data_IF_219248173655
#
_entry.id   IF_219248173655
#
_cell.length_a   1.000
_cell.length_b   1.000
_cell.length_c   1.000
_cell.angle_alpha   90.00
_cell.angle_beta   90.00
_cell.angle_gamma   90.00
#
_symmetry.space_group_name_H-M   'P 1'
#
loop_
_entity.id
_entity.type
_entity.pdbx_description
1 polymer ?
#
# COMPACT_ATOMS: atom_id res chain seq x y z
N UNK A 1 -7.92 -19.09 -9.41
CA UNK A 1 -8.47 -17.55 -9.34
C UNK A 1 -7.17 -16.55 -9.33
N UNK A 2 -7.15 -15.18 -9.88
CA UNK A 2 -6.15 -14.21 -10.22
C UNK A 2 -5.33 -14.20 -8.90
N UNK A 3 -4.38 -13.89 -8.07
CA UNK A 3 -3.92 -13.85 -7.38
C UNK A 3 -4.49 -12.41 -6.64
N UNK A 4 -5.43 -13.01 -5.45
CA UNK A 4 -5.88 -11.78 -4.28
C UNK A 4 -4.53 -10.73 -4.58
N UNK A 5 -4.60 -9.53 -5.11
CA UNK A 5 -4.04 -8.83 -5.18
C UNK A 5 -3.41 -8.35 -4.04
N UNK A 6 -1.89 -8.70 -4.07
CA UNK A 6 -1.60 -8.07 -3.06
C UNK A 6 -1.43 -6.56 -3.15
N UNK A 7 -1.92 -5.72 -2.70
CA UNK A 7 -1.79 -3.98 -2.45
C UNK A 7 -0.52 -4.04 -2.34
N UNK A 8 0.62 -4.23 -2.86
CA UNK A 8 1.71 -3.79 -3.20
C UNK A 8 1.38 -2.44 -2.91
N UNK A 9 1.18 -1.87 -1.69
CA UNK A 9 1.19 -0.48 -1.69
C UNK A 9 2.52 0.17 -2.12
N UNK A 10 2.69 0.32 -3.72
CA UNK A 10 3.50 0.93 -4.34
C UNK A 10 3.55 2.71 -3.90
N UNK A 11 4.35 2.56 -2.73
CA UNK A 11 5.11 3.84 -2.33
C UNK A 11 6.01 4.14 -3.28
N UNK A 12 5.82 3.66 -4.27
CA UNK A 12 6.93 3.77 -5.84
C UNK A 12 7.38 5.47 -5.94
N UNK A 13 7.88 5.50 -4.96
CA UNK A 13 8.16 7.52 -4.68
C UNK A 13 9.45 7.51 -5.73
N UNK A 14 9.51 7.57 -6.91
CA UNK A 14 11.05 7.62 -8.00
C UNK A 14 11.86 8.76 -6.45
N UNK A 15 12.76 8.16 -6.45
CA UNK A 15 14.21 8.73 -6.35
C UNK A 15 14.69 9.57 -6.91
N UNK A 16 14.33 10.97 -6.58
CA UNK A 16 15.29 11.97 -7.39
C UNK A 16 16.60 11.56 -7.53
N UNK A 17 16.83 11.09 -7.79
CA UNK A 17 18.26 11.24 -8.78
C UNK A 17 18.29 12.75 -9.25
N UNK A 18 19.21 13.28 -8.53
CA UNK A 18 19.38 14.93 -9.40
C UNK A 18 20.47 15.00 -10.44
N UNK A 19 19.18 14.82 -11.59
CA UNK A 19 19.72 14.50 -13.00
C UNK A 19 18.70 13.92 -13.85
N UNK A 20 17.79 14.88 -13.85
CA UNK A 20 16.93 15.51 -15.08
C UNK A 20 15.47 16.21 -14.96
N UNK A 21 16.27 17.32 -15.13
CA UNK A 21 15.24 18.65 -14.64
C UNK A 21 14.04 18.72 -16.53
N UNK A 22 13.92 17.60 -16.72
CA UNK A 22 13.27 17.95 -17.95
C UNK A 22 11.79 16.97 -17.73
N UNK A 23 10.90 17.51 -17.33
CA UNK A 23 9.64 16.66 -16.97
C UNK A 23 8.79 17.07 -15.40
N UNK A 24 9.08 17.89 -14.85
CA UNK A 24 8.70 18.54 -13.97
C UNK A 24 6.99 18.65 -14.67
N UNK A 25 6.12 18.44 -14.27
CA UNK A 25 5.10 18.78 -15.22
C UNK A 25 4.19 20.59 -14.84
N UNK A 26 3.77 20.74 -15.07
CA UNK A 26 2.67 21.78 -14.86
C UNK A 26 2.46 22.16 -13.09
N UNK A 27 1.96 21.03 -12.49
CA UNK A 27 1.42 20.69 -11.44
C UNK A 27 2.83 20.91 -10.48
N UNK A 28 3.37 20.07 -10.60
CA UNK A 28 4.77 20.53 -9.34
C UNK A 28 5.40 21.48 -9.50
N UNK A 29 5.27 22.40 -10.42
CA UNK A 29 5.40 24.05 -10.60
C UNK A 29 4.22 24.77 -9.92
N UNK A 30 3.35 24.37 -9.95
CA UNK A 30 2.07 24.92 -9.32
C UNK A 30 1.85 24.74 -7.82
N UNK A 31 2.42 23.98 -7.27
CA UNK A 31 2.16 23.08 -5.71
C UNK A 31 3.66 24.19 -5.40
N UNK A 32 4.67 24.40 -5.86
CA UNK A 32 6.17 24.93 -5.53
C UNK A 32 5.80 26.31 -5.75
N UNK A 33 4.81 26.75 -5.96
CA UNK A 33 4.54 28.82 -6.40
C UNK A 33 3.24 28.83 -4.98
N UNK A 34 2.61 27.48 -4.81
CA UNK A 34 1.03 28.01 -4.04
C UNK A 34 1.62 27.46 -2.12
N UNK A 35 2.74 27.26 -2.05
CA UNK A 35 3.48 27.30 -0.70
C UNK A 35 2.75 26.16 0.34
N UNK A 36 3.69 26.67 1.82
CA UNK A 36 3.65 25.36 2.74
C UNK A 36 2.41 25.08 3.05
N UNK A 37 1.28 25.88 3.09
CA UNK A 37 -0.29 25.54 3.04
C UNK A 37 -1.05 24.73 2.63
N UNK A 38 -0.64 24.97 1.60
CA UNK A 38 -1.36 24.04 0.31
C UNK A 38 -0.63 23.00 0.21
N UNK A 39 1.32 22.78 0.14
CA UNK A 39 1.67 21.93 0.39
C UNK A 39 1.24 20.60 1.40
N UNK A 40 0.74 21.20 2.57
CA UNK A 40 0.51 20.15 4.11
C UNK A 40 -0.99 20.06 3.96
N UNK A 41 -2.07 20.44 2.81
CA UNK A 41 -3.36 19.97 2.20
C UNK A 41 -3.11 19.02 1.50
N UNK A 42 -2.29 19.34 0.67
CA UNK A 42 -1.80 17.77 -0.25
C UNK A 42 -1.19 16.40 0.33
N UNK A 43 0.02 16.79 1.61
CA UNK A 43 0.24 15.67 2.38
C UNK A 43 -0.83 15.16 3.11
N UNK A 44 -1.29 15.76 4.26
CA UNK A 44 -2.66 15.57 4.78
C UNK A 44 -3.50 14.56 4.26
N UNK A 45 -3.93 14.88 2.86
CA UNK A 45 -4.84 14.28 2.07
C UNK A 45 -3.83 13.12 1.31
N UNK A 46 -2.89 13.05 1.34
CA UNK A 46 -2.36 11.58 0.67
C UNK A 46 -2.35 10.72 2.41
N UNK A 47 -1.55 11.43 3.26
CA UNK A 47 -2.08 10.58 4.35
C UNK A 47 -2.85 9.89 4.76
N UNK A 48 -4.19 10.84 5.05
CA UNK A 48 -5.34 10.01 5.40
C UNK A 48 -5.49 9.06 4.33
N UNK A 49 -6.00 9.56 2.96
CA UNK A 49 -6.36 8.86 2.08
C UNK A 49 -5.08 7.45 1.87
N UNK A 50 -3.94 7.25 2.25
CA UNK A 50 -3.18 5.87 2.23
C UNK A 50 -3.38 5.20 3.55
N UNK A 51 -4.12 5.69 4.92
CA UNK A 51 -4.04 5.01 5.92
C UNK A 51 -6.01 4.61 6.20
N UNK A 52 -6.64 5.12 5.33
CA UNK A 52 -8.43 4.86 4.98
C UNK A 52 -8.13 3.82 3.73
N UNK A 53 -7.29 3.81 2.40
CA UNK A 53 -6.87 2.37 1.75
C UNK A 53 -6.59 1.33 2.38
N UNK A 54 -5.58 1.48 3.15
CA UNK A 54 -4.44 0.13 3.62
C UNK A 54 -5.95 -0.37 4.53
N UNK A 55 -6.44 0.22 5.86
CA UNK A 55 -7.86 -0.46 6.48
C UNK A 55 -9.04 -0.74 6.01
N UNK A 56 -9.65 0.16 4.72
CA UNK A 56 -10.39 -0.29 4.01
C UNK A 56 -10.29 -1.77 2.95
N UNK A 57 -8.62 -1.61 2.30
CA UNK A 57 -7.88 -3.41 1.90
C UNK A 57 -8.48 -4.03 2.73
N UNK A 58 -8.00 -4.33 3.60
CA UNK A 58 -8.10 -5.04 4.37
C UNK A 58 -9.47 -5.80 4.84
N UNK A 59 -10.06 -4.82 4.91
CA UNK A 59 -11.70 -4.92 5.45
C UNK A 59 -12.32 -5.94 4.32
N UNK A 60 -12.04 -5.28 2.98
CA UNK A 60 -12.96 -5.83 1.93
C UNK A 60 -12.25 -7.02 1.27
N UNK A 61 -10.85 -7.58 1.39
CA UNK A 61 -10.60 -8.47 1.21
C UNK A 61 -10.99 -10.21 2.27
N UNK A 62 -11.53 -9.35 3.31
CA UNK A 62 -11.89 -10.16 4.55
C UNK A 62 -13.19 -10.40 3.95
N UNK A 63 -14.37 -9.45 3.04
CA UNK A 63 -15.40 -9.71 3.36
C UNK A 63 -15.43 -10.54 1.91
N UNK A 64 -14.44 -10.30 0.67
CA UNK A 64 -14.30 -11.55 -0.34
C UNK A 64 -14.23 -12.84 0.18
N UNK A 65 -13.29 -13.30 1.17
CA UNK A 65 -13.17 -14.54 1.54
C UNK A 65 -14.72 -14.89 2.19
N UNK A 66 -14.90 -14.40 3.17
CA UNK A 66 -16.25 -14.04 3.28
C UNK A 66 -17.40 -15.17 2.14
N UNK A 67 -17.55 -14.19 1.77
CA UNK A 67 -18.59 -14.37 0.26
C UNK A 67 -18.63 -15.84 -0.36
N UNK A 68 -17.07 -16.24 -0.63
CA UNK A 68 -16.52 -17.25 -1.29
C UNK A 68 -16.96 -18.43 -0.17
N UNK A 69 -16.36 -18.13 0.64
CA UNK A 69 -17.32 -18.96 1.87
C UNK A 69 -18.30 -19.69 2.12
N UNK A 70 -19.38 -18.36 2.05
CA UNK A 70 -21.09 -18.37 1.93
C UNK A 70 -21.28 -19.16 0.68
N UNK A 71 -20.65 -18.96 -0.26
CA UNK A 71 -21.52 -19.72 -1.72
C UNK A 71 -21.17 -21.16 -1.74
N UNK A 72 -20.02 -21.43 -1.01
CA UNK A 72 -19.28 -22.83 -0.99
C UNK A 72 -20.51 -23.09 -0.12
N UNK A 73 -20.92 -23.19 1.54
CA UNK A 73 -21.70 -23.67 2.35
C UNK A 73 -23.03 -23.40 1.97
N UNK A 74 -23.64 -22.68 0.99
CA UNK A 74 -24.76 -22.56 0.32
C UNK A 74 -24.85 -23.53 -0.48
N UNK A 75 -24.07 -23.98 -1.16
CA UNK A 75 -23.89 -24.89 -2.06
C UNK A 75 -24.16 -26.75 -1.57
N UNK A 76 -23.95 -26.77 0.11
CA UNK A 76 -23.47 -27.66 0.21
C UNK A 76 -21.92 -28.27 0.77
N UNK A 77 -20.72 -27.35 0.28
CA UNK A 77 -19.72 -27.55 0.56
C UNK A 77 -18.97 -27.65 1.91
N UNK A 78 -18.54 -28.27 2.33
CA UNK A 78 -17.72 -28.40 3.75
C UNK A 78 -17.04 -26.94 4.33
N UNK A 79 -17.88 -26.35 4.92
CA UNK A 79 -17.14 -24.83 5.57
C UNK A 79 -17.00 -25.11 6.82
N UNK A 80 -15.74 -25.76 7.05
CA UNK A 80 -15.34 -26.17 8.87
C UNK A 80 -15.17 -24.91 9.31
N UNK A 81 -15.19 -23.20 8.81
CA UNK A 81 -14.98 -22.37 9.85
C UNK A 81 -15.60 -21.25 8.79
N UNK A 82 -16.58 -20.07 9.18
CA UNK A 82 -16.24 -19.01 8.26
C UNK A 82 -15.50 -17.78 8.92
N UNK A 83 -15.30 -17.04 7.25
CA UNK A 83 -14.27 -16.62 7.95
C UNK A 83 -14.49 -15.54 8.43
N UNK A 84 -13.75 -14.64 9.46
CA UNK A 84 -14.15 -13.66 10.51
C UNK A 84 -13.84 -12.28 9.97
N UNK A 85 -14.70 -11.36 9.94
CA UNK A 85 -15.30 -9.87 9.31
C UNK A 85 -15.34 -9.13 10.50
N UNK A 86 -14.02 -8.43 11.33
CA UNK A 86 -14.52 -7.36 12.42
C UNK A 86 -14.45 -6.12 11.01
N UNK A 87 -15.86 -5.64 11.99
CA UNK A 87 -15.94 -4.02 11.12
C UNK A 87 -14.30 -3.36 11.60
N UNK A 88 -14.02 -2.22 10.35
CA UNK A 88 -12.97 -1.83 10.42
C UNK A 88 -13.62 -0.50 10.97
N UNK A 89 -13.62 0.45 11.51
CA UNK A 89 -13.96 1.83 11.49
C UNK A 89 -12.85 2.65 10.82
N UNK A 90 -13.48 3.11 10.09
CA UNK A 90 -12.35 3.81 9.04
C UNK A 90 -12.28 5.30 9.09
N UNK A 91 -11.17 5.93 10.59
CA UNK A 91 -11.58 7.36 10.43
C UNK A 91 -10.72 8.13 9.79
N UNK A 92 -9.74 7.30 9.61
CA UNK A 92 -8.63 8.39 8.53
C UNK A 92 -9.52 8.69 7.41
N UNK A 93 -10.56 8.31 6.90
CA UNK A 93 -11.35 8.81 5.75
C UNK A 93 -12.29 9.56 5.81
N UNK A 94 -12.95 9.79 7.67
CA UNK A 94 -13.41 10.71 8.25
C UNK A 94 -12.51 12.38 8.14
N UNK A 95 -11.24 11.97 8.62
CA UNK A 95 -10.54 13.29 8.31
C UNK A 95 -10.60 13.98 6.87
N UNK A 96 -10.92 13.19 5.60
CA UNK A 96 -10.52 13.89 4.23
C UNK A 96 -12.01 14.71 4.07
N UNK A 97 -12.17 16.31 4.51
CA UNK A 97 -13.41 17.02 4.04
C UNK A 97 -13.52 17.13 2.78
N UNK A 98 -12.66 17.26 1.87
CA UNK A 98 -12.25 17.70 0.69
C UNK A 98 -11.00 17.16 -0.31
N UNK A 99 -11.00 17.41 -1.86
CA UNK A 99 -9.87 17.12 -2.37
C UNK A 99 -9.32 18.31 -2.70
N UNK A 100 -7.89 18.65 -2.03
CA UNK A 100 -7.00 19.69 -2.47
C UNK A 100 -7.10 20.39 -3.73
N UNK A 101 -6.64 21.52 -3.45
CA UNK A 101 -7.36 22.52 -4.70
C UNK A 101 -5.70 22.81 -5.30
N UNK A 102 -4.88 22.39 -4.78
CA UNK A 102 -3.35 22.26 -5.55
C UNK A 102 -3.47 21.09 -6.29
N UNK A 103 -4.38 19.87 -6.51
CA UNK A 103 -4.56 18.95 -7.55
C UNK A 103 -4.37 19.58 -8.86
N UNK A 104 -4.83 20.69 -8.63
CA UNK A 104 -5.26 21.67 -9.85
C UNK A 104 -6.50 20.67 -11.46
N UNK A 105 -5.64 21.01 -12.73
CA UNK A 105 -6.27 20.09 -13.70
C UNK A 105 -7.00 18.39 -13.13
N UNK A 106 -6.24 17.86 -12.36
CA UNK A 106 -6.35 16.61 -12.05
C UNK A 106 -7.49 16.70 -10.49
N UNK A 107 -7.63 17.60 -9.80
CA UNK A 107 -8.78 17.83 -8.92
C UNK A 107 -10.69 16.80 -9.25
N UNK A 108 -10.88 17.39 -10.20
CA UNK A 108 -11.85 16.77 -10.74
C UNK A 108 -12.03 15.15 -10.80
N UNK A 109 -10.96 14.80 -11.38
CA UNK A 109 -10.61 13.20 -11.74
C UNK A 109 -10.54 12.80 -10.45
N UNK A 110 -10.14 12.91 -9.45
CA UNK A 110 -9.63 12.51 -8.28
C UNK A 110 -10.75 12.20 -7.17
N UNK A 111 -11.81 14.07 -7.12
CA UNK A 111 -13.08 13.72 -7.00
C UNK A 111 -13.71 12.90 -7.41
N UNK A 112 -13.99 12.04 -8.49
CA UNK A 112 -14.70 11.35 -9.44
C UNK A 112 -14.20 9.64 -8.48
N UNK A 113 -13.12 10.00 -8.76
CA UNK A 113 -12.45 8.43 -7.98
C UNK A 113 -12.45 8.32 -6.48
N UNK A 114 -12.78 9.57 -5.93
CA UNK A 114 -12.77 9.46 -4.51
C UNK A 114 -14.27 9.11 -4.06
N UNK A 115 -15.31 9.80 -5.10
CA UNK A 115 -16.45 9.25 -4.62
C UNK A 115 -16.83 8.19 -4.71
N UNK A 116 -16.67 7.49 -6.08
CA UNK A 116 -16.35 5.97 -6.46
C UNK A 116 -16.08 5.18 -4.98
N UNK A 117 -14.55 5.44 -4.65
CA UNK A 117 -14.10 4.81 -3.72
C UNK A 117 -15.24 4.62 -2.42
N UNK A 118 -15.51 5.52 -2.18
CA UNK A 118 -16.46 6.01 -0.74
C UNK A 118 -17.85 5.00 -1.00
N UNK A 119 -18.50 5.28 -2.46
CA UNK A 119 -19.35 4.84 -2.32
C UNK A 119 -19.18 3.12 -2.92
N UNK A 120 -18.56 2.65 -3.70
CA UNK A 120 -18.09 1.33 -3.51
C UNK A 120 -17.77 0.62 -2.09
N UNK A 121 -17.17 1.02 -1.12
CA UNK A 121 -16.66 0.94 0.24
C UNK A 121 -17.90 0.73 0.79
N UNK A 122 -19.24 1.47 0.82
CA UNK A 122 -20.30 0.99 1.80
C UNK A 122 -21.18 0.31 0.83
N UNK A 123 -20.91 0.02 -0.39
CA UNK A 123 -21.79 -1.00 -1.06
C UNK A 123 -21.87 -2.28 -0.80
N UNK A 124 -20.23 -2.27 -0.84
CA UNK A 124 -19.52 -3.60 -0.40
C UNK A 124 -20.03 -4.10 1.24
N UNK A 125 -20.18 -2.98 1.77
CA UNK A 125 -20.49 -3.30 3.57
C UNK A 125 -22.11 -3.98 3.96
N UNK A 126 -22.70 -2.79 2.86
CA UNK A 126 -24.19 -3.06 2.78
C UNK A 126 -24.63 -4.70 2.52
N UNK A 127 -24.35 -5.02 1.32
CA UNK A 127 -24.47 -6.16 0.72
C UNK A 127 -23.73 -7.48 1.78
N UNK A 128 -22.40 -7.17 2.06
CA UNK A 128 -22.21 -8.43 3.57
C UNK A 128 -22.61 -8.43 4.27
N UNK A 129 -23.45 -7.33 4.79
CA UNK A 129 -24.42 -7.44 5.78
C UNK A 129 -25.41 -8.14 5.33
N UNK A 130 -26.15 -8.30 4.19
CA UNK A 130 -27.18 -9.07 3.56
C UNK A 130 -26.73 -10.06 3.69
N UNK A 131 -25.40 -10.70 2.95
CA UNK A 131 -25.16 -11.93 2.57
C UNK A 131 -24.79 -12.33 4.10
N UNK A 132 -24.00 -12.08 5.21
CA UNK A 132 -24.43 -12.78 6.50
C UNK A 132 -25.41 -13.19 7.07
N UNK A 133 -26.24 -12.19 6.75
CA UNK A 133 -27.57 -12.49 7.43
C UNK A 133 -28.47 -13.45 6.83
N UNK A 134 -28.55 -13.61 5.64
CA UNK A 134 -28.89 -14.68 4.48
C UNK A 134 -28.17 -16.14 4.95
N UNK A 135 -27.22 -16.13 5.24
CA UNK A 135 -26.15 -17.23 6.14
C UNK A 135 -26.64 -18.08 7.11
N UNK A 136 -26.69 -16.60 7.80
CA UNK A 136 -27.12 -16.93 8.99
C UNK A 136 -28.65 -17.41 9.38
N UNK A 137 -29.46 -17.40 8.87
CA UNK A 137 -30.59 -17.56 9.24
C UNK A 137 -31.07 -18.45 8.06
N UNK A 138 -29.98 -19.26 7.45
CA UNK A 138 -29.84 -20.26 6.37
C UNK A 138 -30.83 -20.27 5.44
N UNK A 139 -31.11 -19.08 4.95
CA UNK A 139 -32.31 -18.66 3.80
C UNK A 139 -31.39 -19.70 2.05
N UNK A 140 -30.56 -19.64 2.30
CA UNK A 140 -29.91 -20.44 1.30
C UNK A 140 -30.31 -22.20 1.14
N UNK A 141 -30.94 -22.49 1.95
CA UNK A 141 -31.46 -23.26 1.82
C UNK A 141 -32.61 -23.73 0.57
N UNK A 142 -33.73 -22.65 0.98
CA UNK A 142 -35.04 -22.15 0.21
C UNK A 142 -34.46 -21.92 -1.72
N UNK A 143 -33.13 -21.63 -1.90
CA UNK A 143 -32.80 -21.08 -3.24
C UNK A 143 -31.88 -22.37 -3.37
N UNK A 144 -31.19 -22.74 -2.70
CA UNK A 144 -29.59 -23.24 -3.28
C UNK A 144 -28.69 -22.37 -3.41
N UNK A 145 -28.72 -21.19 -2.59
CA UNK A 145 -27.22 -20.35 -2.94
C UNK A 145 -27.76 -19.63 -4.42
N UNK A 146 -28.60 -19.70 -4.47
CA UNK A 146 -28.73 -18.67 -5.67
C UNK A 146 -28.49 -17.30 -5.42
N UNK A 147 -28.72 -16.99 -4.14
CA UNK A 147 -28.71 -15.48 -3.55
C UNK A 147 -27.36 -15.02 -3.05
N UNK A 148 -26.57 -15.94 -2.56
CA UNK A 148 -25.41 -15.98 -2.52
C UNK A 148 -24.53 -15.59 -3.70
N UNK A 149 -24.90 -16.42 -4.66
CA UNK A 149 -24.04 -16.32 -6.03
C UNK A 149 -23.95 -14.75 -6.22
N UNK A 150 -25.42 -14.12 -6.41
CA UNK A 150 -25.83 -13.07 -6.85
C UNK A 150 -25.02 -11.93 -6.25
N UNK A 151 -25.11 -12.00 -4.46
CA UNK A 151 -24.14 -11.27 -3.02
C UNK A 151 -22.34 -10.98 -3.98
N UNK A 152 -22.34 -12.58 -4.04
CA UNK A 152 -20.75 -12.66 -4.28
C UNK A 152 -20.22 -11.75 -5.16
N UNK A 153 -21.46 -11.68 -6.50
CA UNK A 153 -20.46 -11.70 -7.82
C UNK A 153 -20.77 -9.51 -7.72
N UNK A 154 -21.98 -9.12 -7.07
CA UNK A 154 -21.77 -7.87 -6.27
C UNK A 154 -20.74 -7.21 -5.65
N UNK A 155 -20.02 -8.12 -4.64
CA UNK A 155 -19.27 -7.70 -3.96
C UNK A 155 -17.95 -7.61 -4.77
N UNK A 156 -17.79 -8.97 -5.58
CA UNK A 156 -16.43 -8.68 -6.24
C UNK A 156 -16.54 -7.94 -7.36
N UNK A 157 -17.27 -7.47 -7.78
CA UNK A 157 -17.69 -6.02 -8.91
C UNK A 157 -17.16 -4.83 -8.04
N UNK A 158 -17.49 -4.53 -6.98
CA UNK A 158 -17.63 -3.25 -6.58
C UNK A 158 -16.15 -3.16 -5.91
N UNK A 159 -15.79 -4.50 -5.30
CA UNK A 159 -14.45 -4.75 -4.72
C UNK A 159 -13.48 -4.40 -5.73
N UNK A 160 -13.40 -4.88 -7.19
CA UNK A 160 -12.48 -4.12 -8.84
C UNK A 160 -12.75 -3.17 -8.41
N UNK A 161 -13.94 -1.82 -8.31
CA UNK A 161 -14.30 -0.35 -8.68
C UNK A 161 -13.60 0.23 -7.55
N UNK A 162 -13.50 -0.27 -6.44
CA UNK A 162 -13.09 0.38 -5.21
C UNK A 162 -11.50 0.06 -5.44
N UNK A 163 -10.60 -1.21 -5.54
CA UNK A 163 -9.58 -0.94 -5.87
C UNK A 163 -8.79 -0.31 -6.77
N UNK A 164 -9.53 -0.12 -8.44
CA UNK A 164 -9.12 0.77 -9.22
C UNK A 164 -9.49 1.76 -9.00
N UNK A 165 -10.07 2.68 -8.69
CA UNK A 165 -10.40 3.57 -7.84
C UNK A 165 -9.76 3.72 -6.90
N UNK A 166 -9.00 3.03 -5.99
CA UNK A 166 -7.96 3.79 -5.16
C UNK A 166 -6.43 4.07 -5.73
N UNK A 167 -6.35 3.10 -6.17
CA UNK A 167 -4.80 2.96 -7.51
C UNK A 167 -4.83 4.19 -8.41
N UNK A 168 -5.97 4.42 -8.66
CA UNK A 168 -6.07 5.86 -9.58
C UNK A 168 -5.96 7.54 -8.92
N UNK A 169 -6.51 7.42 -7.79
CA UNK A 169 -6.32 8.07 -6.66
C UNK A 169 -4.67 8.52 -6.46
N UNK A 170 -4.40 7.68 -6.15
CA UNK A 170 -2.43 7.48 -5.82
C UNK A 170 -1.63 7.84 -6.87
N UNK A 171 -1.92 7.24 -8.12
CA UNK A 171 -1.36 7.58 -9.42
C UNK A 171 -1.55 9.24 -9.70
N UNK A 172 -2.97 9.68 -9.70
CA UNK A 172 -2.80 10.84 -10.33
C UNK A 172 -1.96 12.26 -9.14
N UNK A 173 -2.54 11.67 -7.59
CA UNK A 173 -1.86 12.77 -6.77
C UNK A 173 -0.77 12.12 -6.71
N UNK A 174 -0.01 12.15 -6.96
CA UNK A 174 1.76 11.87 -6.59
C UNK A 174 2.57 12.68 -7.31
N UNK A 175 2.44 12.84 -8.16
CA UNK A 175 3.24 14.10 -8.60
C UNK A 175 3.65 15.62 -7.87
N UNK A 176 1.78 15.86 -7.30
CA UNK A 176 1.38 16.74 -6.31
C UNK A 176 1.95 16.44 -4.72
N UNK A 177 1.86 15.05 -4.44
CA UNK A 177 2.96 14.93 -3.21
C UNK A 177 4.14 15.07 -3.14
N UNK A 178 4.75 14.54 -4.21
CA UNK A 178 6.17 14.58 -4.33
C UNK A 178 6.44 16.30 -4.44
N UNK A 179 5.97 17.24 -5.26
CA UNK A 179 6.03 18.44 -5.27
C UNK A 179 6.18 19.19 -3.69
N UNK A 180 5.25 18.67 -2.74
CA UNK A 180 4.37 18.91 -1.50
C UNK A 180 5.39 18.90 -0.45
N UNK A 181 5.98 17.69 -0.78
CA UNK A 181 6.92 16.39 0.03
C UNK A 181 8.28 18.29 -0.25
N UNK A 182 8.51 18.42 -1.33
CA UNK A 182 9.89 19.22 -1.23
C UNK A 182 9.65 20.45 -0.78
N UNK A 183 8.81 21.30 -0.82
CA UNK A 183 8.15 22.08 -0.10
C UNK A 183 8.01 22.04 1.27
N UNK A 184 7.43 21.34 1.90
CA UNK A 184 7.69 20.74 3.36
C UNK A 184 9.11 20.45 3.93
N UNK A 185 10.01 19.90 3.24
CA UNK A 185 11.45 19.15 3.37
C UNK A 185 11.99 20.43 3.59
N UNK A 186 12.23 21.05 2.66
CA UNK A 186 12.70 21.99 2.25
C UNK A 186 14.01 22.68 3.44
N UNK A 187 13.43 22.90 4.33
CA UNK A 187 14.03 23.76 5.64
C UNK A 187 13.80 22.74 7.00
N UNK A 188 13.36 21.47 6.52
CA UNK A 188 12.87 20.46 7.54
C UNK A 188 14.21 19.78 8.28
N UNK A 189 14.19 19.92 9.59
CA UNK A 189 15.51 19.15 10.04
C UNK A 189 16.19 18.01 9.71
N UNK A 190 14.59 17.17 10.11
CA UNK A 190 14.89 15.94 9.84
C UNK A 190 15.27 15.14 7.94
N UNK A 191 15.11 16.40 6.92
CA UNK A 191 15.08 16.34 6.06
C UNK A 191 15.92 15.19 5.17
N UNK A 192 16.81 15.42 5.40
CA UNK A 192 18.40 14.08 4.87
C UNK A 192 17.79 12.73 5.64
N UNK A 193 17.25 12.40 6.27
CA UNK A 193 16.97 11.39 7.51
C UNK A 193 15.85 11.04 6.55
N UNK A 194 14.43 11.47 6.12
CA UNK A 194 13.41 11.23 5.74
C UNK A 194 13.55 11.07 4.00
N UNK A 195 14.88 11.99 3.42
CA UNK A 195 14.67 11.55 1.74
C UNK A 195 15.65 9.89 1.72
N UNK A 196 16.29 10.10 2.84
CA UNK A 196 16.92 8.58 2.55
C UNK A 196 16.27 7.61 2.73
N UNK A 197 15.73 7.63 3.96
CA UNK A 197 14.28 6.52 4.18
C UNK A 197 13.56 6.21 3.38
N UNK A 198 13.44 7.62 2.65
CA UNK A 198 12.39 7.26 1.33
C UNK A 198 12.81 6.58 0.24
N UNK A 199 14.47 6.68 0.20
CA UNK A 199 15.07 6.28 -1.37
C UNK A 199 15.29 4.42 -0.90
N UNK A 200 15.49 4.27 0.21
CA UNK A 200 15.49 2.74 0.73
C UNK A 200 14.17 2.19 0.64
N UNK A 201 12.81 2.84 1.12
CA UNK A 201 11.27 2.35 0.66
C UNK A 201 11.73 2.18 -0.69
N UNK A 202 11.68 2.92 -1.80
CA UNK A 202 11.18 3.18 -2.98
C UNK A 202 11.94 2.07 -3.81
N UNK A 203 13.88 1.68 -3.13
CA UNK A 203 14.36 0.58 -3.72
C UNK A 203 13.96 -0.77 -2.82
N UNK A 204 13.13 -1.20 -2.22
CA UNK A 204 12.78 -2.19 -1.80
C UNK A 204 10.95 -2.37 -2.61
N UNK A 205 10.42 -1.32 -2.68
CA UNK A 205 9.07 -1.85 -3.95
C UNK A 205 9.37 -2.20 -5.67
N UNK A 206 11.01 -1.42 -5.49
CA UNK A 206 11.75 -2.01 -7.42
C UNK A 206 12.33 -3.27 -6.77
N UNK A 207 12.39 -3.99 -5.87
CA UNK A 207 12.68 -5.28 -5.48
C UNK A 207 11.30 -6.37 -5.33
N UNK A 208 10.00 -5.97 -4.51
CA UNK A 208 9.28 -6.71 -4.49
C UNK A 208 9.09 -6.79 -6.15
N UNK A 209 8.49 -5.33 -7.15
CA UNK A 209 8.13 -5.94 -8.35
C UNK A 209 8.74 -6.68 -8.91
N UNK A 210 10.84 -7.02 -8.97
CA UNK A 210 10.91 -8.01 -9.61
C UNK A 210 10.81 -9.21 -9.23
N UNK A 211 10.67 -9.42 -8.23
CA UNK A 211 10.12 -10.65 -7.17
C UNK A 211 8.79 -11.13 -7.84
N UNK A 212 7.70 -10.61 -7.41
CA UNK A 212 6.02 -10.54 -8.20
C UNK A 212 6.40 -11.16 -9.47
N UNK A 213 6.94 -11.00 -10.05
CA UNK A 213 7.05 -10.83 -11.93
C UNK A 213 7.78 -12.38 -11.65
N UNK A 214 8.74 -12.67 -11.16
CA UNK A 214 9.26 -13.78 -11.28
C UNK A 214 8.95 -15.14 -10.38
N UNK A 215 8.18 -14.33 -9.28
CA UNK A 215 7.33 -15.71 -8.79
C UNK A 215 6.26 -15.87 -9.70
N UNK A 216 5.05 -15.09 -10.64
CA UNK A 216 4.23 -15.25 -11.53
C UNK A 216 4.58 -16.24 -13.02
N UNK A 217 6.23 -16.22 -12.87
CA UNK A 217 7.00 -16.66 -14.33
C UNK A 217 8.07 -17.37 -13.72
N UNK A 218 9.42 -17.16 -14.56
CA UNK A 218 10.38 -17.99 -14.14
C UNK A 218 11.18 -17.25 -12.89
N UNK A 219 12.16 -17.96 -12.18
CA UNK A 219 13.17 -17.25 -11.57
C UNK A 219 14.60 -16.94 -12.66
N UNK A 220 14.78 -15.68 -11.85
CA UNK A 220 16.12 -14.97 -13.19
C UNK A 220 17.45 -14.56 -11.81
N UNK A 221 17.97 -15.55 -11.05
CA UNK A 221 19.19 -15.67 -10.16
C UNK A 221 19.87 -13.97 -10.61
N UNK A 222 20.20 -13.77 -11.38
CA UNK A 222 21.00 -12.60 -12.13
C UNK A 222 20.22 -11.23 -12.00
N UNK A 223 19.23 -11.22 -12.27
CA UNK A 223 18.48 -9.87 -11.57
C UNK A 223 17.87 -9.58 -10.60
N UNK A 224 17.41 -11.25 -10.34
CA UNK A 224 17.38 -11.11 -8.53
C UNK A 224 18.40 -10.58 -7.80
N UNK A 225 19.72 -10.70 -7.85
CA UNK A 225 21.27 -10.79 -7.49
C UNK A 225 21.56 -9.06 -7.75
N UNK A 226 21.62 -8.81 -9.13
CA UNK A 226 21.06 -7.36 -9.62
C UNK A 226 20.50 -6.48 -8.33
N UNK A 227 19.16 -6.88 -7.70
CA UNK A 227 18.15 -6.21 -7.37
C UNK A 227 18.90 -6.25 -5.67
N UNK A 228 19.28 -6.95 -5.65
CA UNK A 228 19.86 -7.11 -4.11
C UNK A 228 21.17 -6.38 -3.55
N UNK A 229 21.93 -6.46 -4.63
CA UNK A 229 23.43 -5.44 -4.39
C UNK A 229 23.03 -4.25 -4.90
N UNK A 230 22.02 -3.77 -5.15
CA UNK A 230 21.08 -2.29 -6.01
C UNK A 230 20.28 -1.96 -4.16
N UNK A 231 19.81 -2.81 -3.94
CA UNK A 231 19.09 -2.80 -2.31
C UNK A 231 20.43 -2.51 -1.10
N UNK A 232 21.15 -3.04 -1.24
CA UNK A 232 22.47 -3.63 -0.08
C UNK A 232 23.15 -1.83 -0.02
N UNK A 233 23.43 -1.50 -0.99
CA UNK A 233 24.12 -0.26 -1.13
C UNK A 233 23.03 1.14 -0.75
N UNK A 234 21.62 0.67 -0.65
CA UNK A 234 21.06 1.83 -0.11
C UNK A 234 21.23 1.34 1.58
N UNK A 235 20.78 0.32 1.85
CA UNK A 235 20.77 0.08 3.01
C UNK A 235 21.85 0.53 4.31
N UNK A 236 23.04 0.37 3.56
CA UNK A 236 24.15 0.58 4.12
C UNK A 236 24.41 2.56 3.60
N UNK A 237 24.04 2.91 3.04
CA UNK A 237 23.90 4.17 2.55
C UNK A 237 22.94 5.31 4.34
N UNK A 238 21.30 4.54 4.50
CA UNK A 238 20.86 4.78 5.18
C UNK A 238 21.32 4.49 6.60
N UNK A 239 21.73 3.52 6.88
CA UNK A 239 22.42 2.54 8.13
C UNK A 239 23.74 3.74 8.92
N UNK A 240 24.38 4.12 7.72
CA UNK A 240 25.80 5.21 8.10
C UNK A 240 25.25 6.37 8.68
N UNK A 241 23.75 7.04 8.37
CA UNK A 241 23.63 8.42 9.16
C UNK A 241 23.84 8.02 10.04
N UNK A 242 24.62 9.18 10.36
CA UNK A 242 24.53 10.10 12.09
C UNK A 242 23.46 10.88 12.53
N UNK A 243 22.22 10.18 13.28
CA UNK A 243 21.06 10.99 13.61
C UNK A 243 21.91 12.13 14.20
N UNK A 244 21.63 13.30 14.34
CA UNK A 244 22.21 14.65 14.84
C UNK A 244 21.22 16.11 14.87
N UNK A 245 19.94 15.69 14.56
CA UNK A 245 18.91 16.27 15.24
C UNK A 245 18.57 16.76 16.42
N UNK A 246 18.97 18.19 16.89
CA UNK A 246 19.09 18.61 18.18
C UNK A 246 17.64 18.98 18.86
N UNK A 247 17.26 19.12 18.41
CA UNK A 247 15.16 19.55 18.83
C UNK A 247 14.53 18.66 19.36
N UNK A 248 14.24 18.40 20.68
CA UNK A 248 13.75 17.79 21.86
C UNK A 248 12.40 16.99 21.07
N UNK A 249 11.34 17.34 20.30
CA UNK A 249 10.80 17.09 19.54
C UNK A 249 11.04 15.74 18.71
N UNK A 250 12.17 15.87 18.19
CA UNK A 250 13.14 14.79 17.01
C UNK A 250 13.47 13.66 18.39
N UNK A 251 13.97 13.94 19.45
CA UNK A 251 14.38 12.92 20.70
C UNK A 251 14.26 11.46 20.15
N UNK A 252 12.79 11.08 19.92
CA UNK A 252 12.62 9.93 20.35
C UNK A 252 12.96 9.09 18.47
N UNK A 253 13.13 9.98 17.52
CA UNK A 253 13.42 10.16 16.09
C UNK A 253 14.57 9.06 15.54
N UNK A 254 15.48 9.06 16.36
CA UNK A 254 16.66 8.18 16.62
C UNK A 254 17.19 6.73 16.74
N UNK A 255 15.48 6.32 17.59
CA UNK A 255 15.89 5.25 18.21
C UNK A 255 14.49 4.67 17.02
N UNK A 256 14.08 5.22 15.84
CA UNK A 256 13.04 4.63 14.98
C UNK A 256 14.01 4.32 13.71
N UNK A 257 14.32 5.74 13.34
CA UNK A 257 15.53 5.74 12.07
C UNK A 257 16.40 4.10 12.49
N UNK A 258 17.23 3.94 13.54
CA UNK A 258 17.53 2.84 13.82
C UNK A 258 16.92 1.54 14.00
N UNK A 259 15.48 1.60 14.03
CA UNK A 259 14.86 0.55 13.96
C UNK A 259 14.39 0.23 12.85
N UNK A 260 14.20 1.20 11.92
CA UNK A 260 13.92 1.26 10.35
C UNK A 260 15.52 0.20 9.65
N UNK A 261 16.21 0.72 9.85
CA UNK A 261 17.50 0.34 9.35
C UNK A 261 17.71 -1.30 9.59
N UNK A 262 17.47 -1.64 11.06
CA UNK A 262 17.43 -3.34 11.13
C UNK A 262 16.69 -3.75 10.76
N UNK A 263 15.16 -3.64 11.00
CA UNK A 263 13.97 -3.78 9.46
C UNK A 263 14.54 -3.78 8.15
N UNK A 264 15.22 -3.20 7.79
CA UNK A 264 16.38 -3.17 6.00
C UNK A 264 16.70 -4.21 6.12
N UNK A 265 17.55 -4.47 7.03
CA UNK A 265 18.73 -5.59 6.92
C UNK A 265 17.99 -6.90 7.31
N UNK A 266 16.93 -7.02 8.11
CA UNK A 266 16.31 -8.42 8.09
C UNK A 266 15.90 -8.43 6.72
N UNK A 267 15.20 -7.86 5.82
CA UNK A 267 14.96 -7.86 4.70
C UNK A 267 15.93 -8.46 3.89
N UNK A 268 17.00 -7.68 3.53
CA UNK A 268 18.48 -7.84 2.67
C UNK A 268 18.59 -9.60 3.15
N UNK A 269 18.43 -10.06 4.47
CA UNK A 269 19.02 -11.38 5.09
C UNK A 269 18.21 -12.13 4.37
N UNK A 270 16.58 -12.20 4.48
CA UNK A 270 15.56 -12.98 3.92
C UNK A 270 15.69 -13.21 2.17
N UNK A 271 16.03 -12.07 2.12
CA UNK A 271 16.04 -11.73 0.29
C UNK A 271 16.88 -12.84 0.05
N UNK A 272 18.25 -12.58 0.41
CA UNK A 272 19.50 -13.37 0.24
C UNK A 272 19.55 -14.84 0.74
N UNK A 273 18.34 -14.72 1.22
CA UNK A 273 17.78 -16.88 1.62
C UNK A 273 16.87 -16.81 0.43
N UNK A 274 16.15 -16.19 0.13
CA UNK A 274 15.16 -16.34 -1.07
C UNK A 274 15.82 -16.99 -2.37
N UNK A 275 16.96 -15.81 -2.68
CA UNK A 275 17.61 -16.24 -3.78
C UNK A 275 18.41 -17.62 -3.76
N UNK A 276 18.94 -17.82 -2.86
CA UNK A 276 19.28 -19.25 -2.65
C UNK A 276 18.63 -20.38 -2.75
N UNK A 277 17.54 -19.99 -2.27
CA UNK A 277 16.72 -20.96 -2.00
C UNK A 277 16.10 -21.29 -3.80
N UNK A 278 15.42 -20.27 -3.99
CA UNK A 278 15.30 -20.30 -5.61
C UNK A 278 15.76 -21.13 -6.37
N UNK A 279 16.96 -20.50 -6.22
CA UNK A 279 18.21 -21.55 -7.50
C UNK A 279 18.19 -22.56 -7.33
N UNK A 280 17.60 -23.23 -6.12
CA UNK A 280 17.66 -24.78 -5.98
C UNK A 280 16.78 -25.21 -6.44
N UNK A 281 15.25 -24.96 -6.03
CA UNK A 281 14.18 -25.13 -6.53
C UNK A 281 13.62 -24.80 -7.99
N UNK A 282 14.30 -23.93 -8.64
CA UNK A 282 14.67 -23.50 -9.87
C UNK A 282 13.02 -22.20 -10.49
N UNK A 283 12.44 -21.72 -8.86
CA UNK A 283 11.52 -21.19 -8.27
C UNK A 283 11.48 -20.49 -7.80
N UNK A 284 10.41 -19.68 -7.13
CA UNK A 284 10.68 -19.07 -5.97
C UNK A 284 8.96 -19.47 -4.59
N UNK A 285 10.12 -20.43 -3.98
CA UNK A 285 8.67 -20.89 -2.90
C UNK A 285 7.97 -20.09 -2.48
N UNK A 286 6.79 -20.21 -2.32
CA UNK A 286 5.81 -19.43 -1.95
C UNK A 286 5.83 -19.73 -0.92
N UNK A 287 6.85 -20.16 0.51
CA UNK A 287 7.06 -19.74 1.58
C UNK A 287 7.72 -18.31 1.92
N UNK A 288 9.08 -18.23 0.91
CA UNK A 288 9.95 -17.10 0.83
C UNK A 288 8.94 -16.13 -0.07
N UNK A 289 8.39 -15.67 -0.54
CA UNK A 289 7.61 -14.99 -1.01
C UNK A 289 6.72 -14.23 0.14
N UNK A 290 5.81 -15.02 0.80
CA UNK A 290 5.12 -14.55 1.99
C UNK A 290 6.28 -13.94 2.86
N UNK A 291 7.61 -14.43 3.14
CA UNK A 291 8.51 -14.29 4.50
C UNK A 291 8.77 -13.01 3.37
N UNK A 292 8.71 -12.83 2.53
CA UNK A 292 9.08 -11.33 1.73
C UNK A 292 8.26 -10.02 2.06
N UNK A 293 7.24 -10.37 1.52
CA UNK A 293 5.75 -9.76 1.79
C UNK A 293 6.00 -9.21 3.94
N UNK A 294 5.88 -10.18 4.75
CA UNK A 294 6.38 -9.86 5.85
C UNK A 294 7.18 -9.00 6.06
N UNK A 295 8.21 -9.41 5.71
CA UNK A 295 9.37 -8.27 6.24
C UNK A 295 9.23 -6.84 5.58
N UNK A 296 8.99 -6.96 4.07
CA UNK A 296 8.36 -5.45 3.56
C UNK A 296 7.19 -4.87 4.65
N UNK A 297 6.70 -5.11 4.67
CA UNK A 297 5.08 -4.94 5.69
C UNK A 297 5.87 -4.41 6.98
N UNK A 298 7.10 -5.29 7.70
CA UNK A 298 7.65 -4.83 8.94
C UNK A 298 8.56 -3.43 8.43
N UNK A 299 8.86 -3.65 7.25
CA UNK A 299 9.79 -2.04 7.22
C UNK A 299 8.77 -1.09 6.82
N UNK A 300 8.05 -1.15 6.19
CA UNK A 300 6.68 0.01 5.54
C UNK A 300 6.44 0.46 7.30
N UNK A 301 5.74 -0.41 8.37
CA UNK A 301 5.51 -0.10 9.68
C UNK A 301 6.38 0.97 10.45
N UNK A 302 8.02 0.28 10.58
CA UNK A 302 8.95 0.87 10.60
C UNK A 302 9.05 2.56 10.03
N UNK A 303 9.26 2.21 8.81
CA UNK A 303 9.22 3.88 7.88
C UNK A 303 8.14 4.81 8.24
N UNK A 304 6.73 4.27 8.69
CA UNK A 304 5.75 4.95 8.44
C UNK A 304 5.90 5.69 10.21
N UNK A 305 6.53 4.96 11.00
CA UNK A 305 6.63 5.41 12.63
C UNK A 305 7.73 6.42 12.63
N UNK A 306 8.77 6.18 12.06
CA UNK A 306 9.78 7.57 11.47
C UNK A 306 9.18 8.58 11.15
N UNK A 307 8.94 8.83 9.86
CA UNK A 307 7.89 9.85 9.09
C UNK A 307 7.12 10.72 9.62
N UNK A 308 6.51 10.26 10.32
CA UNK A 308 5.67 10.92 11.39
C UNK A 308 5.91 11.20 12.33
#
# INVERSE_FOLDING_TARGET
>A
MKKVMMVALALSLSAASVSCKKGMDKIGNAVLKAGENESQAIIDFNNDFLDSYKSSSRYIENIVKYAEAAVKKSKGETVYSMPVVISSMDSALSKIKEVPSGFEKDKTLVEADFNTYKAKKESIAKTFEQLKSYITSEDYKDDKGVKAEAMKKAIDADAQAFFTSGENILTKIKPATDAAEEVILKDHPMKEFIVSSKSLMSSMDSVMDVLDKQYAGSFNEAEAQKKYDEFEKIVEINSKKVFNVKEQQYAYKKTQLETLNNKASDFLDKYRKLIRDSKSAGKIPDSNINEMDSAYESVLNSYNSFVK
#
